data_IF_426537178043
#
_entry.id   IF_426537178043
#
_cell.length_a   1.000
_cell.length_b   1.000
_cell.length_c   1.000
_cell.angle_alpha   90.00
_cell.angle_beta   90.00
_cell.angle_gamma   90.00
#
_symmetry.space_group_name_H-M   'P 1'
#
loop_
_entity.id
_entity.type
_entity.pdbx_description
1 polymer ?
#
# COMPACT_ATOMS: atom_id res chain seq x y z
N UNK A 1 -17.56 82.00 -20.12
CA UNK A 1 -17.34 80.88 -18.67
C UNK A 1 -18.27 79.96 -18.11
N UNK A 2 -18.01 78.96 -18.39
CA UNK A 2 -19.15 77.62 -18.57
C UNK A 2 -18.01 76.89 -17.37
N UNK A 3 -18.85 76.45 -16.07
CA UNK A 3 -18.48 75.14 -15.70
C UNK A 3 -18.90 74.06 -15.41
N UNK A 4 -18.39 73.02 -16.30
CA UNK A 4 -18.70 71.40 -16.51
C UNK A 4 -18.64 70.86 -15.01
N UNK A 5 -19.81 70.63 -14.46
CA UNK A 5 -19.81 69.77 -13.53
C UNK A 5 -19.92 68.02 -13.93
N UNK A 6 -18.83 67.25 -14.15
CA UNK A 6 -18.60 65.84 -14.29
C UNK A 6 -18.92 65.06 -12.81
N UNK A 7 -20.14 64.24 -13.40
CA UNK A 7 -20.73 63.53 -12.25
C UNK A 7 -20.34 62.14 -12.40
N UNK A 8 -19.32 61.79 -11.33
CA UNK A 8 -18.58 59.94 -11.13
C UNK A 8 -19.92 59.72 -10.75
N UNK A 9 -20.46 58.75 -10.99
CA UNK A 9 -21.31 57.16 -11.16
C UNK A 9 -20.31 56.41 -10.29
N UNK A 10 -20.61 56.36 -8.91
CA UNK A 10 -19.77 55.46 -8.47
C UNK A 10 -21.05 53.71 -7.96
N UNK A 11 -20.72 52.96 -8.92
CA UNK A 11 -21.37 51.82 -8.82
C UNK A 11 -20.71 50.41 -8.19
N UNK A 12 -21.10 50.63 -6.93
CA UNK A 12 -20.66 49.57 -5.82
C UNK A 12 -21.19 48.54 -6.25
N UNK A 13 -20.43 47.43 -6.69
CA UNK A 13 -20.69 46.06 -6.89
C UNK A 13 -21.35 45.73 -5.56
N UNK A 14 -21.89 45.14 -4.64
CA UNK A 14 -21.95 44.58 -3.81
C UNK A 14 -22.04 42.79 -3.74
N UNK A 15 -20.67 41.98 -4.33
CA UNK A 15 -21.49 40.14 -4.85
C UNK A 15 -21.55 39.70 -3.40
N UNK A 16 -22.09 39.70 -2.50
CA UNK A 16 -22.74 39.19 -1.54
C UNK A 16 -23.02 37.47 -2.24
N UNK A 17 -21.66 36.54 -2.11
CA UNK A 17 -21.68 35.38 -2.78
C UNK A 17 -21.41 34.60 -1.36
N UNK A 18 -22.89 34.36 -0.94
CA UNK A 18 -23.05 33.29 0.76
C UNK A 18 -23.31 32.25 0.54
N UNK A 19 -22.41 31.68 -0.39
CA UNK A 19 -22.76 30.29 -0.26
C UNK A 19 -21.55 29.38 0.80
N UNK A 20 -22.04 29.70 1.37
CA UNK A 20 -21.55 28.67 2.75
C UNK A 20 -21.92 27.20 2.21
N UNK A 21 -21.16 26.46 2.03
CA UNK A 21 -21.94 24.87 1.84
C UNK A 21 -21.53 24.28 3.64
N UNK A 22 -22.37 24.85 4.25
CA UNK A 22 -22.45 23.55 5.42
C UNK A 22 -21.88 22.16 5.28
N UNK A 23 -21.43 21.82 5.43
CA UNK A 23 -20.71 20.25 5.57
C UNK A 23 -21.51 19.59 6.20
N UNK A 24 -22.03 18.19 5.14
CA UNK A 24 -23.29 17.77 5.63
C UNK A 24 -22.75 16.80 7.11
N UNK A 25 -23.23 16.54 7.45
CA UNK A 25 -22.81 15.61 8.90
C UNK A 25 -23.71 14.38 8.38
N UNK A 26 -23.17 13.28 7.99
CA UNK A 26 -24.21 11.75 7.69
C UNK A 26 -23.24 11.18 8.98
N UNK A 27 -24.48 10.85 9.80
CA UNK A 27 -24.33 9.76 10.79
C UNK A 27 -24.43 8.53 10.01
N UNK A 28 -23.45 7.79 9.51
CA UNK A 28 -24.13 6.33 9.20
C UNK A 28 -24.41 6.00 10.53
N UNK A 29 -25.71 5.27 10.16
CA UNK A 29 -26.00 4.10 11.10
C UNK A 29 -25.28 3.18 11.61
N UNK A 30 -25.03 2.99 13.06
CA UNK A 30 -23.83 1.90 13.16
C UNK A 30 -25.24 0.44 12.95
N UNK A 31 -24.36 -0.62 11.92
CA UNK A 31 -25.12 -1.72 11.88
C UNK A 31 -25.44 -2.24 13.42
N UNK A 32 -25.98 -2.88 13.84
CA UNK A 32 -26.24 -3.32 15.12
C UNK A 32 -25.90 -5.17 15.08
N UNK A 33 -25.61 -5.21 13.90
CA UNK A 33 -24.51 -6.63 14.03
C UNK A 33 -23.06 -6.52 13.05
N UNK A 34 -22.43 -5.64 13.66
CA UNK A 34 -21.20 -5.88 12.97
C UNK A 34 -20.43 -7.03 12.60
N UNK A 35 -20.36 -7.63 11.24
CA UNK A 35 -19.94 -8.64 10.75
C UNK A 35 -18.29 -8.76 11.29
N UNK A 36 -18.37 -9.56 12.82
CA UNK A 36 -17.07 -9.79 13.27
C UNK A 36 -16.32 -10.14 12.03
N UNK A 37 -15.65 -9.71 10.73
CA UNK A 37 -14.91 -9.86 9.96
C UNK A 37 -13.21 -10.31 10.48
N UNK A 38 -12.85 -11.20 11.27
CA UNK A 38 -11.30 -11.27 11.49
C UNK A 38 -10.82 -10.33 10.13
N UNK A 39 -9.92 -9.59 10.97
CA UNK A 39 -9.97 -8.19 9.69
C UNK A 39 -8.79 -8.81 8.80
N UNK A 40 -8.01 -9.56 8.74
CA UNK A 40 -6.79 -10.44 8.46
C UNK A 40 -6.86 -11.83 7.52
N UNK A 41 -8.12 -12.48 8.07
CA UNK A 41 -9.18 -13.17 7.16
C UNK A 41 -9.82 -13.33 6.46
N UNK A 42 -9.22 -12.33 4.98
CA UNK A 42 -10.43 -12.17 4.00
C UNK A 42 -10.73 -13.87 3.27
N UNK A 43 -11.96 -13.51 2.34
CA UNK A 43 -12.13 -14.63 2.25
C UNK A 43 -11.88 -14.28 0.51
N UNK A 44 -10.55 -15.05 0.11
CA UNK A 44 -9.80 -14.46 -1.29
C UNK A 44 -9.61 -15.34 -2.04
N UNK A 45 -9.78 -17.11 -1.12
CA UNK A 45 -9.14 -18.23 -1.78
C UNK A 45 -8.16 -18.61 -1.54
N UNK A 46 -7.44 -17.56 -0.49
CA UNK A 46 -5.73 -17.96 0.24
C UNK A 46 -5.72 -17.80 1.86
N UNK A 47 -5.12 -18.06 2.35
CA UNK A 47 -5.01 -17.71 3.90
C UNK A 47 -3.41 -17.29 3.81
N UNK A 48 -2.87 -17.28 5.18
CA UNK A 48 -1.22 -17.27 5.78
C UNK A 48 -1.30 -17.34 6.89
N UNK A 49 -0.34 -17.37 7.57
CA UNK A 49 -0.01 -17.87 8.73
C UNK A 49 0.76 -16.36 9.50
N UNK A 50 0.03 -15.68 9.67
CA UNK A 50 1.48 -13.97 10.23
C UNK A 50 1.88 -14.43 11.87
N UNK A 51 2.98 -14.34 11.83
CA UNK A 51 3.69 -13.78 13.67
C UNK A 51 2.73 -13.71 14.64
N UNK A 52 2.07 -14.26 15.90
CA UNK A 52 1.51 -13.72 16.45
C UNK A 52 2.12 -12.16 16.88
N UNK A 53 2.94 -11.57 16.87
CA UNK A 53 3.19 -10.68 17.19
C UNK A 53 3.13 -9.26 15.95
N UNK A 54 2.69 -9.98 15.13
CA UNK A 54 1.88 -9.19 14.15
C UNK A 54 0.62 -8.36 14.34
N UNK A 55 0.42 -7.15 13.60
CA UNK A 55 -0.68 -6.82 14.60
C UNK A 55 -1.61 -6.54 13.30
N UNK A 56 -2.83 -7.40 13.25
CA UNK A 56 -3.32 -6.84 11.87
C UNK A 56 -4.30 -5.48 12.37
N UNK A 57 -4.19 -4.63 11.25
CA UNK A 57 -4.64 -3.20 11.53
C UNK A 57 -6.37 -3.26 10.22
N UNK A 58 -7.08 -1.86 10.45
CA UNK A 58 -8.30 -1.63 9.54
C UNK A 58 -7.64 -1.72 7.96
N UNK A 59 -7.74 -2.21 7.13
CA UNK A 59 -7.45 -2.03 5.19
C UNK A 59 -7.14 -0.92 4.71
N UNK A 60 -6.19 -0.52 4.26
CA UNK A 60 -6.23 0.51 3.20
C UNK A 60 -6.76 0.34 2.06
N UNK A 61 -7.07 0.89 1.02
CA UNK A 61 -8.35 0.70 -0.28
C UNK A 61 -8.33 -0.33 -0.66
N UNK A 62 -6.95 -1.00 -1.50
CA UNK A 62 -6.78 -1.67 -2.27
C UNK A 62 -6.16 -3.14 -1.33
N UNK A 63 -6.01 -3.26 -0.01
CA UNK A 63 -5.04 -4.46 0.33
C UNK A 63 -6.51 -5.43 0.67
N UNK A 64 -6.03 -6.84 0.92
CA UNK A 64 -6.44 -7.87 1.29
C UNK A 64 -6.18 -8.04 3.01
N UNK A 65 -4.83 -7.60 3.09
CA UNK A 65 -4.62 -7.27 4.74
C UNK A 65 -3.67 -6.36 4.72
N UNK A 66 -3.66 -5.69 5.99
CA UNK A 66 -2.86 -4.37 6.39
C UNK A 66 -2.10 -5.39 8.21
N UNK A 67 -1.08 -5.16 8.12
CA UNK A 67 0.10 -5.35 8.94
C UNK A 67 0.49 -4.17 9.93
N UNK A 68 0.61 -4.32 11.04
CA UNK A 68 1.92 -3.00 12.05
C UNK A 68 2.39 -3.93 12.74
N UNK A 69 4.08 -4.25 12.30
CA UNK A 69 5.05 -4.63 13.32
C UNK A 69 5.53 -4.30 14.13
N UNK A 70 5.64 -4.63 15.30
CA UNK A 70 6.20 -3.69 16.34
C UNK A 70 7.80 -4.41 16.00
N UNK A 71 8.46 -3.14 15.98
CA UNK A 71 9.92 -2.97 16.25
C UNK A 71 10.60 -2.17 17.26
N UNK A 72 11.18 -2.63 18.20
CA UNK A 72 11.84 -2.10 19.32
C UNK A 72 10.41 -0.43 19.40
N UNK A 73 10.93 0.46 19.49
CA UNK A 73 9.83 1.65 19.33
C UNK A 73 9.04 2.16 18.05
N UNK A 74 9.07 1.36 16.65
CA UNK A 74 9.34 1.55 15.25
C UNK A 74 7.70 0.58 14.89
N UNK A 75 6.74 1.21 14.25
CA UNK A 75 5.78 0.07 13.77
C UNK A 75 5.70 0.09 12.46
N UNK A 76 5.85 -1.22 11.94
CA UNK A 76 6.62 -1.23 10.59
C UNK A 76 5.42 -1.82 9.50
N UNK A 77 5.00 -1.31 8.99
CA UNK A 77 4.23 -1.43 7.52
C UNK A 77 4.55 -2.59 6.71
N UNK A 78 3.36 -3.75 6.93
CA UNK A 78 3.16 -4.71 5.99
C UNK A 78 1.59 -4.28 4.93
N UNK A 79 2.03 -4.59 3.93
CA UNK A 79 0.89 -4.53 3.22
C UNK A 79 0.61 -6.25 2.36
N UNK A 80 -0.52 -6.68 1.79
CA UNK A 80 -1.09 -7.75 1.16
C UNK A 80 -1.67 -7.11 -0.45
N UNK A 81 -1.88 -7.34 -0.93
CA UNK A 81 -2.40 -6.76 -1.94
C UNK A 81 -2.70 -8.05 -3.63
N UNK A 82 -3.97 -7.90 -3.67
CA UNK A 82 -4.23 -9.34 -5.15
C UNK A 82 -5.14 -8.36 -5.70
N UNK A 83 -4.24 -8.61 -7.29
CA UNK A 83 -4.63 -8.23 -8.60
C UNK A 83 -5.47 -9.20 -9.57
N UNK A 84 -6.46 -9.22 -10.36
CA UNK A 84 -6.12 -9.62 -11.49
C UNK A 84 -5.25 -9.76 -12.59
N UNK A 85 -5.21 -11.23 -13.08
CA UNK A 85 -4.00 -11.66 -14.15
C UNK A 85 -2.59 -11.29 -13.53
N UNK A 86 -1.80 -10.86 -14.66
CA UNK A 86 -0.41 -10.63 -14.24
C UNK A 86 0.22 -9.22 -13.77
N UNK A 87 -0.80 -8.45 -13.39
CA UNK A 87 -0.80 -6.88 -12.77
C UNK A 87 0.17 -6.39 -13.64
N UNK A 88 0.63 -6.29 -15.02
CA UNK A 88 1.52 -6.02 -15.75
C UNK A 88 3.21 -6.58 -15.62
N UNK A 89 3.27 -7.85 -14.91
CA UNK A 89 4.44 -8.42 -14.81
C UNK A 89 5.57 -8.13 -13.82
N UNK A 90 6.53 -8.90 -13.87
CA UNK A 90 7.42 -8.48 -12.63
C UNK A 90 7.99 -6.88 -12.78
N UNK A 91 9.09 -7.35 -14.34
CA UNK A 91 9.75 -5.98 -14.60
C UNK A 91 9.01 -4.34 -14.37
N UNK A 92 7.84 -4.47 -14.86
CA UNK A 92 7.24 -3.30 -14.31
C UNK A 92 6.92 -2.87 -12.70
N UNK A 93 6.42 -4.19 -12.02
CA UNK A 93 6.12 -3.64 -10.34
C UNK A 93 7.45 -3.75 -9.55
N UNK A 94 8.32 -3.95 -10.19
CA UNK A 94 9.79 -3.98 -9.16
C UNK A 94 10.53 -2.54 -9.68
N UNK A 95 10.61 -2.88 -10.69
CA UNK A 95 10.37 -0.69 -11.53
C UNK A 95 9.67 0.25 -10.89
N UNK A 96 8.18 -0.11 -10.30
CA UNK A 96 7.26 0.95 -9.80
C UNK A 96 8.37 1.22 -8.29
N UNK A 97 8.28 -0.54 -7.62
CA UNK A 97 9.12 -0.30 -6.35
C UNK A 97 10.51 0.45 -6.01
N UNK A 98 11.39 0.43 -7.11
CA UNK A 98 12.57 1.15 -7.46
C UNK A 98 12.53 2.80 -7.36
N UNK A 99 11.51 2.97 -8.56
CA UNK A 99 10.63 4.48 -8.13
C UNK A 99 9.94 4.85 -6.72
N UNK A 100 9.65 4.36 -6.32
CA UNK A 100 8.96 4.94 -5.31
C UNK A 100 10.52 5.30 -3.86
N UNK A 101 11.64 4.42 -4.11
CA UNK A 101 12.63 4.65 -3.62
C UNK A 101 13.49 5.56 -4.30
N UNK A 102 13.04 6.12 -5.12
CA UNK A 102 13.85 6.99 -5.69
C UNK A 102 15.00 6.61 -6.51
N UNK A 103 15.13 4.73 -6.69
CA UNK A 103 16.08 4.41 -7.33
C UNK A 103 15.80 4.28 -8.77
N UNK A 104 17.08 4.59 -9.41
CA UNK A 104 17.06 4.02 -11.19
C UNK A 104 16.17 2.84 -11.71
N UNK A 105 15.26 2.58 -12.74
CA UNK A 105 14.97 1.21 -13.21
C UNK A 105 15.98 0.01 -13.84
N UNK A 106 15.94 -0.86 -13.30
CA UNK A 106 16.77 -2.01 -14.06
C UNK A 106 15.71 -2.85 -15.13
N UNK A 107 16.38 -3.66 -15.63
CA UNK A 107 16.54 -4.51 -17.10
C UNK A 107 16.07 -6.16 -16.05
N UNK A 108 15.81 -6.92 -16.48
CA UNK A 108 15.19 -8.19 -16.50
C UNK A 108 16.44 -8.67 -16.04
N UNK A 109 17.53 -8.70 -16.53
CA UNK A 109 18.87 -9.47 -16.15
C UNK A 109 18.90 -8.55 -14.59
N UNK A 110 19.49 -7.53 -14.60
CA UNK A 110 19.37 -7.16 -12.92
C UNK A 110 17.98 -7.34 -12.08
N UNK A 111 16.90 -7.52 -12.32
CA UNK A 111 16.07 -7.99 -11.61
C UNK A 111 15.86 -9.13 -11.09
N UNK A 112 16.53 -9.90 -12.12
CA UNK A 112 16.44 -11.62 -12.09
C UNK A 112 17.62 -12.19 -10.69
N UNK A 113 18.76 -11.22 -11.21
CA UNK A 113 19.75 -11.58 -10.47
C UNK A 113 19.71 -11.14 -8.66
N UNK A 114 18.81 -10.66 -8.90
CA UNK A 114 18.80 -9.84 -7.07
C UNK A 114 17.31 -10.19 -6.44
N UNK A 115 17.19 -11.51 -7.63
CA UNK A 115 15.47 -11.78 -6.61
C UNK A 115 15.71 -13.46 -6.11
N UNK A 116 14.95 -13.36 -4.78
CA UNK A 116 15.33 -14.61 -3.85
C UNK A 116 14.00 -15.65 -4.49
N UNK A 117 14.10 -16.39 -4.83
CA UNK A 117 13.00 -17.15 -5.32
C UNK A 117 12.46 -18.42 -4.05
N UNK A 118 11.37 -18.40 -3.41
CA UNK A 118 10.74 -18.79 -2.92
C UNK A 118 9.70 -20.34 -3.04
N UNK A 119 8.92 -21.03 -2.85
CA UNK A 119 7.80 -21.76 -2.45
C UNK A 119 7.10 -21.35 -1.28
N UNK A 120 5.87 -21.40 -1.41
CA UNK A 120 4.44 -22.01 -1.14
C UNK A 120 3.34 -22.93 -1.08
N UNK A 121 2.67 -22.91 -0.40
CA UNK A 121 1.21 -24.34 -1.10
C UNK A 121 0.39 -23.68 -2.51
N UNK A 122 0.29 -22.08 -2.60
CA UNK A 122 -0.41 -21.29 -3.37
C UNK A 122 0.70 -21.44 -5.14
N UNK A 123 1.84 -21.49 -4.21
CA UNK A 123 2.76 -21.77 -5.93
C UNK A 123 4.35 -20.45 -5.46
N UNK A 124 4.96 -20.72 -6.60
CA UNK A 124 6.61 -20.35 -6.29
C UNK A 124 6.09 -18.84 -6.21
N UNK A 125 7.36 -17.95 -5.35
CA UNK A 125 7.11 -16.48 -5.08
C UNK A 125 8.76 -15.88 -5.92
N UNK A 126 8.99 -14.88 -6.12
CA UNK A 126 9.96 -14.14 -6.36
C UNK A 126 9.93 -12.64 -5.13
N UNK A 127 10.90 -12.56 -4.39
CA UNK A 127 11.26 -12.19 -3.28
C UNK A 127 12.31 -10.98 -3.86
N UNK A 128 12.49 -9.64 -3.29
CA UNK A 128 13.26 -8.56 -3.21
C UNK A 128 13.26 -7.91 -2.19
N UNK A 129 14.84 -7.79 -1.98
CA UNK A 129 15.40 -6.17 -0.91
C UNK A 129 15.68 -5.04 -2.11
N UNK A 130 14.85 -4.16 -1.83
CA UNK A 130 15.46 -2.76 -2.64
C UNK A 130 16.20 -1.83 -1.20
N UNK A 131 17.03 -1.21 -1.87
CA UNK A 131 17.47 -0.56 -0.42
C UNK A 131 18.33 0.83 -1.37
N UNK A 132 17.95 2.12 -0.79
CA UNK A 132 17.98 2.86 -1.16
C UNK A 132 18.99 3.79 0.13
N UNK A 133 20.39 3.89 -0.30
CA UNK A 133 21.04 3.66 1.11
C UNK A 133 21.27 5.59 1.28
N UNK A 134 21.09 6.68 0.41
CA UNK A 134 21.31 7.93 0.36
C UNK A 134 20.07 8.08 1.29
N UNK A 135 18.68 7.76 1.76
CA UNK A 135 17.36 8.22 2.50
C UNK A 135 17.38 7.17 3.71
N UNK A 136 17.83 6.21 3.83
CA UNK A 136 18.12 4.89 4.75
C UNK A 136 16.63 3.64 4.28
N UNK A 137 16.26 4.36 3.09
CA UNK A 137 14.68 3.50 3.03
C UNK A 137 15.24 2.21 2.46
N UNK A 138 14.40 0.56 2.59
CA UNK A 138 14.10 -0.46 1.83
C UNK A 138 12.82 -0.61 2.19
N UNK A 139 12.54 -1.93 1.25
CA UNK A 139 11.34 -2.12 0.83
C UNK A 139 11.59 -3.73 0.82
N UNK A 140 11.06 -4.72 1.67
CA UNK A 140 10.78 -6.29 1.52
C UNK A 140 9.77 -6.08 0.26
N UNK A 141 10.17 -6.98 -0.81
CA UNK A 141 8.26 -6.99 -1.68
C UNK A 141 8.47 -8.64 -2.35
N UNK A 142 7.72 -9.09 -2.14
CA UNK A 142 7.04 -10.59 -2.75
C UNK A 142 6.19 -10.30 -3.79
N UNK A 143 6.29 -11.09 -5.10
CA UNK A 143 5.05 -11.29 -6.02
C UNK A 143 5.22 -13.10 -5.87
N UNK A 144 3.73 -12.91 -5.63
CA UNK A 144 3.23 -14.60 -6.08
C UNK A 144 1.86 -14.75 -6.64
N UNK A 145 2.06 -15.76 -7.97
CA UNK A 145 1.38 -15.93 -8.55
C UNK A 145 0.38 -17.14 -8.34
N UNK A 146 -1.13 -16.95 -8.20
CA UNK A 146 -1.92 -17.93 -7.48
C UNK A 146 -3.37 -17.51 -8.69
N UNK A 147 -4.22 -18.72 -9.25
CA UNK A 147 -5.15 -18.79 -10.16
C UNK A 147 -4.92 -17.85 -10.88
N UNK A 148 -5.84 -16.72 -11.41
CA UNK A 148 -5.56 -15.95 -12.45
C UNK A 148 -5.60 -14.91 -11.43
N UNK A 149 -4.56 -14.49 -10.73
CA UNK A 149 -4.07 -13.22 -9.90
C UNK A 149 -2.39 -13.54 -9.99
N UNK A 150 -2.30 -11.92 -9.29
CA UNK A 150 -1.46 -11.91 -8.50
C UNK A 150 -1.34 -11.08 -7.20
N UNK A 151 -0.37 -11.97 -6.73
CA UNK A 151 -0.41 -11.62 -4.83
C UNK A 151 0.53 -10.30 -4.52
N UNK A 152 1.15 -9.51 -4.30
CA UNK A 152 2.05 -8.88 -3.66
C UNK A 152 1.97 -8.43 -2.21
N UNK A 153 3.45 -8.82 -1.95
CA UNK A 153 3.27 -8.40 0.02
C UNK A 153 4.28 -7.50 -0.24
N UNK A 154 4.32 -6.25 0.61
CA UNK A 154 5.33 -5.16 0.70
C UNK A 154 5.49 -4.84 2.01
N UNK A 155 6.85 -4.92 2.70
CA UNK A 155 7.21 -3.81 3.71
C UNK A 155 7.53 -3.25 3.56
N UNK A 156 7.79 -1.82 4.36
CA UNK A 156 8.48 -0.78 4.24
C UNK A 156 9.07 -0.22 5.10
N UNK A 157 10.52 -0.33 5.54
CA UNK A 157 10.98 0.16 6.71
C UNK A 157 12.50 0.78 6.59
N UNK A 158 13.37 1.11 7.50
CA UNK A 158 14.82 1.61 7.16
C UNK A 158 15.72 0.37 7.10
N UNK A 159 16.84 0.38 6.30
CA UNK A 159 17.94 -0.86 5.58
C UNK A 159 17.77 -1.42 7.26
N UNK A 160 18.37 -0.98 8.44
CA UNK A 160 18.65 -2.00 9.29
C UNK A 160 17.28 -2.98 9.98
N UNK A 161 16.15 -2.18 10.03
CA UNK A 161 14.71 -3.28 10.13
C UNK A 161 14.55 -4.28 8.92
N UNK A 162 14.68 -3.42 7.49
CA UNK A 162 14.57 -4.81 6.56
C UNK A 162 15.22 -6.04 6.53
N UNK A 163 16.59 -5.82 7.27
CA UNK A 163 17.80 -6.46 7.32
C UNK A 163 17.24 -7.82 8.52
N UNK A 164 17.11 -7.21 9.55
CA UNK A 164 16.27 -7.85 10.44
C UNK A 164 15.17 -9.14 10.39
N UNK A 165 14.44 -8.23 9.55
CA UNK A 165 12.95 -8.60 9.16
C UNK A 165 13.03 -9.81 8.13
N UNK A 166 14.29 -9.49 7.16
CA UNK A 166 13.96 -10.36 6.19
C UNK A 166 13.41 -12.03 5.98
N UNK A 167 14.09 -12.88 7.06
CA UNK A 167 13.72 -14.00 7.69
C UNK A 167 12.46 -14.26 7.50
N UNK A 168 11.72 -13.35 8.82
CA UNK A 168 10.44 -13.49 8.80
C UNK A 168 9.48 -13.60 7.92
N UNK A 169 10.09 -12.51 6.61
CA UNK A 169 9.35 -12.17 5.66
C UNK A 169 9.01 -12.95 4.97
N UNK A 170 10.22 -13.93 4.44
CA UNK A 170 10.71 -15.05 3.23
C UNK A 170 9.40 -16.08 4.26
N UNK A 171 9.75 -16.37 5.52
CA UNK A 171 9.18 -17.53 6.03
C UNK A 171 7.16 -17.53 5.73
N UNK A 172 6.96 -15.83 6.42
CA UNK A 172 5.52 -15.29 6.16
C UNK A 172 4.88 -15.63 4.52
N UNK A 173 6.13 -15.27 3.72
CA UNK A 173 5.65 -15.25 2.04
C UNK A 173 5.54 -17.06 2.03
N UNK A 174 6.17 -18.12 2.63
CA UNK A 174 6.42 -19.36 2.26
C UNK A 174 5.11 -20.04 3.06
N UNK A 175 4.46 -18.94 4.38
CA UNK A 175 3.21 -19.74 4.67
C UNK A 175 1.64 -19.71 4.29
N UNK A 176 1.85 -19.10 2.79
CA UNK A 176 0.56 -18.54 1.61
C UNK A 176 0.18 -20.30 1.12
N UNK A 177 -1.34 -20.15 1.85
CA UNK A 177 -1.73 -21.60 1.26
C UNK A 177 -3.14 -21.38 1.12
N UNK A 178 -3.70 -22.34 0.22
CA UNK A 178 -5.24 -22.28 -0.39
C UNK A 178 -6.30 -22.14 1.01
N UNK A 179 -7.54 -21.20 0.64
CA UNK A 179 -8.47 -21.61 1.77
C UNK A 179 -9.66 -22.74 0.96
N UNK A 180 -9.34 -23.61 2.10
CA UNK A 180 -10.55 -25.13 2.10
C UNK A 180 -12.14 -24.60 1.79
#
# INVERSE_FOLDING_TARGET
>A
MGRSYLFFCIILLISCDNNKQQPRKYKLAKDPNPINIEPCKPNVGFTWDAPENWECIEKHNFSVADYQIPYNEELIDLSITKFPGDAGGIIANVNRWRKQLGLEPHNLQQINKNSIIGSSMIGSFSAYKLVNNNSDDAFLCAILSYRNSTIFVKLQSSIMIANSLEKKFLDFCSSFKPLD
#
